data_IF_553741394721
#
_entry.id   IF_553741394721
#
_cell.length_a   1.000
_cell.length_b   1.000
_cell.length_c   1.000
_cell.angle_alpha   90.00
_cell.angle_beta   90.00
_cell.angle_gamma   90.00
#
_symmetry.space_group_name_H-M   'P 1'
#
loop_
_entity.id
_entity.type
_entity.pdbx_description
1 polymer ?
#
# COMPACT_ATOMS: atom_id res chain seq x y z
N UNK A 1 4.58 25.81 3.79
CA UNK A 1 5.04 24.14 3.31
C UNK A 1 4.72 23.11 4.42
N UNK A 2 3.53 22.19 4.25
CA UNK A 2 2.93 21.26 4.86
C UNK A 2 4.19 20.17 5.49
N UNK A 3 4.23 19.58 6.39
CA UNK A 3 5.13 18.62 6.65
C UNK A 3 4.74 16.97 6.03
N UNK A 4 5.74 16.25 5.84
CA UNK A 4 5.72 14.98 5.40
C UNK A 4 5.34 14.00 6.82
N UNK A 5 4.59 13.47 6.44
CA UNK A 5 3.61 13.15 7.48
C UNK A 5 4.46 11.20 7.53
N UNK A 6 4.98 10.56 8.90
CA UNK A 6 5.67 9.14 9.01
C UNK A 6 4.27 7.99 9.24
N UNK A 7 5.14 6.75 8.93
CA UNK A 7 4.22 5.94 8.94
C UNK A 7 3.66 5.91 10.43
N UNK A 8 3.73 6.37 10.98
CA UNK A 8 3.68 5.97 12.68
C UNK A 8 2.57 7.36 13.06
N UNK A 9 3.12 8.39 12.37
CA UNK A 9 2.01 9.50 12.54
C UNK A 9 0.28 9.89 12.08
N UNK A 10 0.69 8.26 10.59
CA UNK A 10 -0.16 8.55 10.01
C UNK A 10 -0.84 7.03 10.58
N UNK A 11 -0.69 5.89 11.24
CA UNK A 11 -1.21 5.30 11.95
C UNK A 11 -2.18 5.75 12.79
N UNK A 12 -1.16 6.40 14.25
CA UNK A 12 -1.79 7.21 15.38
C UNK A 12 -2.69 7.93 14.32
N UNK A 13 -2.85 8.63 13.80
CA UNK A 13 -3.91 9.31 12.97
C UNK A 13 -4.85 8.77 12.93
N UNK A 14 -5.30 7.31 11.79
CA UNK A 14 -6.30 6.68 11.93
C UNK A 14 -6.70 5.96 12.55
N UNK A 15 -6.02 5.29 13.90
CA UNK A 15 -6.22 5.00 15.46
C UNK A 15 -7.50 6.14 16.05
N UNK A 16 -6.96 7.54 16.17
CA UNK A 16 -7.54 8.75 16.82
C UNK A 16 -8.82 9.06 16.04
N UNK A 17 -8.69 8.60 14.62
CA UNK A 17 -10.24 8.68 13.76
C UNK A 17 -11.46 7.47 14.68
N UNK A 18 -10.81 6.37 14.57
CA UNK A 18 -11.23 4.98 14.50
C UNK A 18 -11.77 5.29 16.27
N UNK A 19 -11.06 5.68 17.41
CA UNK A 19 -11.69 6.39 18.32
C UNK A 19 -13.04 7.01 18.72
N UNK A 20 -12.73 8.51 17.78
CA UNK A 20 -13.71 9.12 17.37
C UNK A 20 -15.08 8.69 17.27
N UNK A 21 -15.64 7.72 15.98
CA UNK A 21 -15.91 6.87 15.84
C UNK A 21 -17.09 5.79 16.61
N UNK A 22 -15.86 5.34 17.40
CA UNK A 22 -16.27 4.55 18.12
C UNK A 22 -17.19 5.72 19.64
N UNK A 23 -16.49 6.90 19.62
CA UNK A 23 -17.29 7.73 20.75
C UNK A 23 -18.64 7.85 20.25
N UNK A 24 -18.65 8.26 18.95
CA UNK A 24 -19.52 8.76 18.30
C UNK A 24 -21.13 7.95 18.32
N UNK A 25 -20.54 6.42 18.33
CA UNK A 25 -21.40 5.11 18.54
C UNK A 25 -22.71 5.02 19.73
N UNK A 26 -21.27 5.18 20.68
CA UNK A 26 -22.00 5.47 22.27
C UNK A 26 -22.77 6.75 22.50
N UNK A 27 -22.38 7.67 21.53
CA UNK A 27 -23.14 8.69 22.57
C UNK A 27 -24.39 8.85 21.47
N UNK A 28 -25.07 8.30 20.89
CA UNK A 28 -25.74 8.22 20.30
C UNK A 28 -27.27 7.38 20.93
N UNK A 29 -26.77 6.49 21.72
CA UNK A 29 -27.78 5.63 22.49
C UNK A 29 -27.26 6.17 23.95
N UNK A 30 -26.69 6.83 24.49
CA UNK A 30 -26.00 6.89 25.98
C UNK A 30 -25.68 8.50 26.14
N UNK A 31 -27.10 9.66 26.80
CA UNK A 31 -26.26 10.75 26.80
C UNK A 31 -25.47 11.74 27.84
N UNK A 32 -24.18 11.35 27.71
CA UNK A 32 -23.63 11.48 29.11
C UNK A 32 -22.79 12.50 28.09
N UNK A 33 -22.83 14.11 28.96
CA UNK A 33 -22.52 15.08 28.47
C UNK A 33 -21.08 15.19 28.18
N UNK A 34 -19.97 14.31 28.93
CA UNK A 34 -18.20 13.80 29.13
C UNK A 34 -18.10 13.92 28.02
N UNK A 35 -18.73 12.45 27.40
CA UNK A 35 -18.66 11.76 26.23
C UNK A 35 -18.28 12.89 24.79
N UNK A 36 -19.46 13.53 25.08
CA UNK A 36 -19.97 14.36 23.80
C UNK A 36 -18.37 15.31 23.77
N UNK A 37 -17.96 15.76 24.46
CA UNK A 37 -17.09 16.86 25.28
C UNK A 37 -15.95 16.91 24.75
N UNK A 38 -15.59 15.31 25.25
CA UNK A 38 -14.10 14.86 24.62
C UNK A 38 -14.14 14.54 23.19
N UNK A 39 -15.40 13.64 22.39
CA UNK A 39 -15.28 13.62 21.08
C UNK A 39 -15.18 14.95 20.63
N UNK A 40 -15.45 16.26 20.98
CA UNK A 40 -15.30 17.55 20.21
C UNK A 40 -13.99 17.77 20.10
N UNK A 41 -13.75 17.85 21.45
CA UNK A 41 -11.86 17.44 21.48
C UNK A 41 -10.90 16.82 20.99
N UNK A 42 -11.41 15.27 20.50
CA UNK A 42 -11.18 14.61 20.05
C UNK A 42 -10.92 14.65 18.26
N UNK A 43 -12.01 15.45 18.20
CA UNK A 43 -12.37 16.03 16.20
C UNK A 43 -11.89 17.12 16.44
N UNK A 44 -11.43 18.02 16.76
CA UNK A 44 -10.49 19.25 16.92
C UNK A 44 -9.10 18.97 16.66
N UNK A 45 -8.52 18.42 17.35
CA UNK A 45 -7.29 17.39 17.41
C UNK A 45 -6.80 17.02 16.14
N UNK A 46 -7.81 15.87 15.77
CA UNK A 46 -7.52 15.21 14.52
C UNK A 46 -7.53 16.48 13.54
N UNK A 47 -8.55 17.12 13.40
CA UNK A 47 -8.35 18.15 12.00
C UNK A 47 -7.33 19.19 12.38
N UNK A 48 -6.67 19.48 13.15
CA UNK A 48 -5.28 19.92 13.39
C UNK A 48 -4.65 19.36 13.29
N UNK A 49 -4.33 18.43 13.65
CA UNK A 49 -3.25 17.51 13.14
C UNK A 49 -3.18 17.12 11.65
N UNK A 50 -3.91 16.64 11.15
CA UNK A 50 -4.40 16.51 9.82
C UNK A 50 -4.07 17.96 8.69
N UNK A 51 -4.28 18.35 9.27
CA UNK A 51 -4.20 19.73 8.44
C UNK A 51 -2.80 20.67 8.25
N UNK A 52 -2.23 19.67 8.95
CA UNK A 52 -0.48 19.84 9.31
C UNK A 52 -0.04 19.08 7.96
N UNK A 53 -0.57 18.09 7.30
CA UNK A 53 -0.32 17.11 6.39
C UNK A 53 -1.30 17.26 5.30
N UNK A 54 -0.77 16.53 3.76
CA UNK A 54 -1.28 16.88 2.68
C UNK A 54 -1.35 15.09 2.87
N UNK A 55 -3.30 14.85 3.23
CA UNK A 55 -4.04 13.49 3.46
C UNK A 55 -4.96 13.88 2.59
N UNK A 56 -5.62 13.11 1.68
CA UNK A 56 -6.52 12.87 1.51
C UNK A 56 -7.45 11.95 2.18
N UNK A 57 -8.84 11.79 2.15
CA UNK A 57 -9.78 10.70 3.06
C UNK A 57 -9.94 9.64 2.14
N UNK A 58 -10.29 8.29 2.72
CA UNK A 58 -10.93 7.42 2.33
C UNK A 58 -11.66 6.88 3.01
N UNK A 59 -12.98 6.66 2.21
CA UNK A 59 -13.63 5.47 2.81
C UNK A 59 -13.48 3.91 2.85
N UNK A 60 -13.71 3.81 4.07
CA UNK A 60 -12.93 2.14 3.98
C UNK A 60 -14.82 1.22 4.33
N UNK A 61 -14.99 0.45 3.82
CA UNK A 61 -16.17 -0.84 4.29
C UNK A 61 -15.51 -2.11 4.78
N UNK A 62 -15.20 -2.05 5.64
CA UNK A 62 -14.98 -3.26 6.89
C UNK A 62 -16.56 -4.10 7.00
N UNK A 63 -15.81 -5.25 6.42
CA UNK A 63 -16.93 -6.56 6.92
C UNK A 63 -16.05 -7.61 8.18
N UNK A 64 -17.09 -7.37 8.90
CA UNK A 64 -16.85 -8.43 9.95
C UNK A 64 -17.34 -9.24 9.93
N UNK A 65 -17.37 -10.16 10.65
CA UNK A 65 -18.08 -11.32 11.26
C UNK A 65 -19.22 -10.60 11.74
N UNK A 66 -20.84 -11.11 11.19
CA UNK A 66 -22.21 -10.41 11.43
C UNK A 66 -21.99 -8.63 11.43
N UNK A 67 -21.36 -8.03 11.42
CA UNK A 67 -21.45 -6.53 11.09
C UNK A 67 -20.67 -6.05 10.09
N UNK A 68 -20.79 -5.25 9.52
CA UNK A 68 -20.46 -4.04 8.58
C UNK A 68 -20.22 -2.43 9.27
N UNK A 69 -18.66 -2.31 9.19
CA UNK A 69 -18.31 -1.12 9.65
C UNK A 69 -17.91 0.07 8.78
N UNK A 70 -18.77 0.88 8.55
CA UNK A 70 -18.01 2.25 7.71
C UNK A 70 -17.08 2.32 8.36
N UNK A 71 -15.86 3.06 8.21
CA UNK A 71 -14.83 3.61 8.93
C UNK A 71 -14.22 4.65 7.73
N UNK A 72 -13.41 5.89 8.12
CA UNK A 72 -12.77 6.73 7.38
C UNK A 72 -10.72 6.61 7.49
N UNK A 73 -10.63 6.49 6.82
CA UNK A 73 -8.81 6.30 6.56
C UNK A 73 -8.22 7.65 6.11
N UNK A 74 -7.54 8.60 6.40
CA UNK A 74 -6.26 9.02 5.98
C UNK A 74 -5.33 8.45 5.32
N UNK A 75 -5.37 9.04 3.99
CA UNK A 75 -4.08 8.73 2.75
C UNK A 75 -3.34 9.72 2.58
N UNK A 76 -1.98 9.47 2.68
CA UNK A 76 -0.52 10.60 2.28
C UNK A 76 -1.10 10.72 0.69
N UNK A 77 -1.21 12.58 0.47
CA UNK A 77 -1.34 12.43 -1.31
C UNK A 77 0.54 12.77 -1.91
N UNK A 78 1.30 11.60 -0.88
CA UNK A 78 2.33 11.29 -1.74
C UNK A 78 3.05 10.10 -1.79
N UNK A 79 3.90 9.26 -2.81
CA UNK A 79 4.12 8.24 -2.52
C UNK A 79 4.93 7.67 -1.59
N UNK A 80 4.96 6.76 -1.45
CA UNK A 80 6.02 5.86 -0.57
C UNK A 80 5.44 5.36 1.08
N UNK A 81 4.46 5.98 1.33
CA UNK A 81 3.83 5.44 3.04
C UNK A 81 2.40 4.63 2.70
N UNK A 82 1.96 3.41 3.34
CA UNK A 82 1.11 2.75 3.21
C UNK A 82 0.07 3.43 4.74
N UNK A 83 -1.10 3.68 4.01
CA UNK A 83 -2.35 3.96 5.09
C UNK A 83 -3.12 2.67 5.56
N UNK A 84 -3.18 2.34 6.90
CA UNK A 84 -4.14 1.14 7.23
C UNK A 84 -5.30 1.62 7.67
N UNK A 85 -6.80 1.07 7.43
CA UNK A 85 -7.58 0.93 8.09
C UNK A 85 -7.70 0.29 9.61
N UNK A 86 -7.97 1.18 10.67
CA UNK A 86 -7.31 0.57 12.07
C UNK A 86 -8.49 -0.05 12.49
N UNK A 87 -9.81 -0.51 12.24
CA UNK A 87 -10.50 -1.71 11.72
C UNK A 87 -10.21 -3.41 11.08
N UNK A 88 -10.20 -3.09 9.87
CA UNK A 88 -10.11 -4.34 8.77
C UNK A 88 -8.62 -4.90 8.74
N UNK A 89 -7.99 -3.42 8.87
CA UNK A 89 -6.55 -3.48 8.23
C UNK A 89 -6.22 -3.21 6.59
N UNK A 90 -7.65 -3.02 5.97
CA UNK A 90 -7.37 -2.87 4.82
C UNK A 90 -6.09 -1.83 4.57
N UNK A 91 -5.13 -1.82 3.21
CA UNK A 91 -4.28 -1.36 2.94
C UNK A 91 -4.66 -0.49 1.66
N UNK A 92 -4.10 0.75 2.09
CA UNK A 92 -4.56 1.99 1.36
C UNK A 92 -2.71 3.08 0.58
N UNK A 93 -2.35 3.67 -0.70
CA UNK A 93 -1.49 3.75 -0.84
C UNK A 93 -1.92 4.62 -2.14
N UNK A 94 -1.28 6.12 -2.16
CA UNK A 94 -1.25 6.97 -2.86
C UNK A 94 -0.34 7.03 -4.15
N UNK A 95 -0.83 6.39 -5.41
CA UNK A 95 -0.01 6.36 -6.47
C UNK A 95 -0.97 6.62 -8.17
N UNK A 96 -0.23 7.48 -8.59
CA UNK A 96 -0.61 7.88 -9.95
C UNK A 96 -1.72 8.68 -9.93
N UNK A 97 -1.81 9.62 -9.04
CA UNK A 97 -3.05 10.52 -8.71
C UNK A 97 -4.04 10.01 -7.71
N UNK A 98 -3.70 8.69 -7.59
CA UNK A 98 -5.10 8.01 -7.24
C UNK A 98 -5.13 7.37 -5.86
N UNK A 99 -6.17 7.18 -5.36
CA UNK A 99 -5.54 6.04 -3.81
C UNK A 99 -5.86 4.45 -4.42
N UNK A 100 -5.31 4.21 -4.12
CA UNK A 100 -5.46 2.42 -4.57
C UNK A 100 -5.27 1.68 -3.35
N UNK A 101 -6.27 0.33 -3.41
CA UNK A 101 -6.42 -0.60 -2.73
C UNK A 101 -5.56 -1.30 -2.53
N UNK A 102 -4.74 -2.21 -1.17
CA UNK A 102 -3.76 -3.19 -1.25
C UNK A 102 -4.35 -4.11 -1.16
N UNK A 103 -4.22 -5.52 -2.05
CA UNK A 103 -4.51 -7.10 -0.98
C UNK A 103 -3.31 -7.77 -0.49
N UNK A 104 -2.26 -7.05 -0.14
CA UNK A 104 -0.71 -7.48 0.29
C UNK A 104 -0.72 -7.89 1.92
N UNK A 105 -0.55 -9.17 2.79
CA UNK A 105 -0.16 -9.69 3.82
C UNK A 105 1.26 -9.02 4.09
N UNK A 106 1.05 -8.33 4.83
CA UNK A 106 2.67 -7.96 5.33
C UNK A 106 3.86 -9.46 5.68
N UNK A 107 4.99 -8.80 5.28
CA UNK A 107 5.63 -9.65 5.58
C UNK A 107 5.51 -11.14 5.08
N UNK A 108 4.51 -11.45 4.42
CA UNK A 108 3.87 -12.67 3.60
C UNK A 108 5.10 -12.87 2.20
N UNK A 109 5.39 -13.64 1.77
CA UNK A 109 6.16 -13.48 0.07
C UNK A 109 4.70 -13.73 -0.86
N UNK A 110 4.71 -12.96 -1.64
CA UNK A 110 3.32 -12.71 -2.27
C UNK A 110 4.33 -13.45 -3.86
N UNK A 111 3.40 -14.15 -4.76
CA UNK A 111 3.44 -14.46 -6.37
C UNK A 111 3.01 -13.07 -6.72
N UNK A 112 3.48 -12.56 -7.46
CA UNK A 112 2.78 -10.75 -7.82
C UNK A 112 2.59 -10.99 -9.60
N UNK A 113 3.32 -12.22 -9.92
CA UNK A 113 2.72 -12.39 -11.52
C UNK A 113 1.05 -12.24 -11.86
N UNK A 114 0.49 -12.69 -11.35
CA UNK A 114 -1.03 -12.64 -11.79
C UNK A 114 -1.46 -11.41 -11.60
N UNK A 115 -0.67 -10.11 -11.69
CA UNK A 115 -1.47 -8.63 -11.07
C UNK A 115 -0.71 -7.74 -12.96
N UNK A 116 0.14 -8.51 -13.52
CA UNK A 116 0.31 -7.92 -14.51
C UNK A 116 -0.97 -8.49 -16.14
N UNK A 117 -1.09 -6.43 -16.38
CA UNK A 117 -1.85 -6.46 -17.40
C UNK A 117 -1.60 -7.23 -18.84
N UNK A 118 -0.24 -6.99 -19.31
CA UNK A 118 0.56 -8.12 -20.50
C UNK A 118 1.88 -8.70 -19.29
N UNK A 119 1.68 -10.14 -19.13
CA UNK A 119 2.46 -10.65 -18.55
C UNK A 119 3.91 -11.02 -19.71
N UNK A 120 4.86 -10.70 -19.35
CA UNK A 120 6.25 -11.22 -19.81
C UNK A 120 6.37 -12.64 -20.74
N UNK A 121 6.31 -13.49 -21.87
CA UNK A 121 6.26 -14.64 -22.32
C UNK A 121 7.42 -14.91 -21.33
N UNK A 122 8.58 -14.42 -21.04
CA UNK A 122 9.91 -14.87 -20.19
C UNK A 122 9.68 -15.42 -19.32
N UNK A 123 8.54 -14.56 -18.50
CA UNK A 123 8.21 -14.49 -16.79
C UNK A 123 8.13 -15.47 -16.65
N UNK A 124 8.23 -16.58 -15.42
CA UNK A 124 7.91 -18.07 -15.11
C UNK A 124 7.01 -17.68 -13.64
N UNK A 125 7.44 -16.72 -12.96
CA UNK A 125 6.96 -16.38 -12.08
C UNK A 125 8.12 -15.42 -11.34
N UNK A 126 7.03 -14.65 -10.28
CA UNK A 126 7.55 -13.47 -9.64
C UNK A 126 7.44 -13.06 -7.81
N UNK A 127 8.13 -13.44 -7.16
CA UNK A 127 7.62 -13.55 -5.74
C UNK A 127 8.98 -12.23 -5.20
N UNK A 128 7.91 -11.72 -4.11
CA UNK A 128 8.77 -10.78 -3.76
C UNK A 128 7.78 -10.40 -2.29
N UNK A 129 8.54 -10.33 -1.00
CA UNK A 129 7.81 -9.68 0.34
C UNK A 129 7.82 -8.28 0.40
N UNK A 130 6.23 -7.87 0.95
CA UNK A 130 5.51 -6.72 1.05
C UNK A 130 6.40 -6.26 2.24
N UNK A 131 6.48 -4.67 2.49
CA UNK A 131 7.45 -4.00 3.50
C UNK A 131 6.50 -3.05 3.28
N UNK A 132 5.45 -3.04 4.49
CA UNK A 132 4.34 -1.99 4.35
C UNK A 132 4.74 -0.40 4.88
N UNK A 133 6.11 -0.56 5.57
CA UNK A 133 6.22 0.28 6.62
C UNK A 133 7.04 1.72 5.64
N UNK A 134 7.99 1.12 4.26
CA UNK A 134 8.01 2.01 3.26
C UNK A 134 7.71 2.09 2.19
N UNK A 135 6.94 1.15 2.17
CA UNK A 135 5.74 1.04 0.56
C UNK A 135 6.45 0.46 -0.40
N UNK A 136 7.48 -0.45 0.32
CA UNK A 136 8.02 -1.26 -1.14
C UNK A 136 8.36 -3.28 -1.05
N UNK A 137 8.48 -3.76 -1.78
CA UNK A 137 8.23 -4.92 -1.71
C UNK A 137 10.10 -4.98 -1.89
N UNK A 138 10.36 -6.51 -1.01
CA UNK A 138 11.75 -6.88 -0.60
C UNK A 138 12.27 -8.12 -1.23
N UNK A 139 13.53 -8.62 -1.43
CA UNK A 139 13.79 -9.86 -1.62
C UNK A 139 13.31 -10.19 -2.85
N UNK A 140 13.12 -9.33 -4.21
CA UNK A 140 11.96 -9.76 -5.11
C UNK A 140 13.07 -11.00 -6.10
N UNK A 141 12.20 -12.29 -6.20
CA UNK A 141 13.03 -13.14 -6.88
C UNK A 141 12.22 -13.16 -8.11
N UNK A 142 12.89 -13.49 -9.80
CA UNK A 142 12.38 -13.87 -10.86
C UNK A 142 12.65 -15.08 -11.64
N UNK A 143 11.57 -15.83 -12.43
CA UNK A 143 12.22 -17.58 -12.79
C UNK A 143 11.68 -17.16 -14.20
N UNK A 144 12.53 -17.03 -15.09
CA UNK A 144 12.48 -17.60 -16.27
C UNK A 144 11.79 -18.81 -16.46
N UNK A 145 11.02 -18.63 -17.71
CA UNK A 145 10.71 -20.10 -18.81
C UNK A 145 12.27 -20.47 -19.10
N UNK A 146 12.48 -21.73 -18.75
CA UNK A 146 13.70 -22.28 -19.67
C UNK A 146 13.01 -22.79 -21.48
N UNK A 147 13.61 -22.04 -21.64
CA UNK A 147 13.11 -21.95 -23.59
C UNK A 147 14.55 -21.42 -24.52
N UNK A 148 14.51 -22.17 -25.38
CA UNK A 148 15.47 -21.99 -26.33
C UNK A 148 16.15 -20.71 -27.26
N UNK A 149 14.60 -20.09 -26.85
CA UNK A 149 14.40 -18.66 -27.50
C UNK A 149 14.79 -17.13 -26.39
N UNK A 150 15.24 -17.68 -25.62
CA UNK A 150 15.76 -16.00 -24.66
C UNK A 150 16.82 -14.91 -25.56
N UNK A 151 16.40 -14.19 -26.10
CA UNK A 151 17.60 -13.50 -26.70
C UNK A 151 17.88 -12.79 -25.55
N UNK A 152 17.62 -13.21 -24.63
CA UNK A 152 18.80 -12.38 -23.05
C UNK A 152 20.14 -13.53 -22.87
N UNK A 153 20.93 -12.42 -23.18
CA UNK A 153 22.69 -13.32 -22.75
C UNK A 153 22.94 -13.53 -21.61
N UNK A 154 23.27 -14.59 -21.36
CA UNK A 154 23.63 -15.31 -20.02
C UNK A 154 23.01 -16.27 -19.15
N UNK A 155 22.04 -16.84 -19.50
CA UNK A 155 20.20 -17.82 -18.94
C UNK A 155 21.11 -18.02 -17.57
N UNK A 156 20.67 -17.32 -16.49
CA UNK A 156 20.22 -17.41 -15.22
C UNK A 156 19.03 -18.26 -15.52
N UNK A 157 18.20 -18.92 -15.21
CA UNK A 157 16.74 -19.23 -14.77
C UNK A 157 16.16 -18.36 -13.56
N UNK A 158 17.07 -17.29 -13.17
CA UNK A 158 16.61 -16.64 -11.69
C UNK A 158 17.56 -15.58 -11.64
N UNK A 159 16.54 -13.99 -11.21
CA UNK A 159 17.55 -13.26 -10.49
C UNK A 159 16.78 -12.85 -9.63
N UNK A 160 17.62 -11.85 -8.89
CA UNK A 160 17.46 -11.17 -7.63
C UNK A 160 17.45 -9.30 -7.47
N UNK A 161 16.35 -8.68 -7.13
CA UNK A 161 16.62 -7.76 -7.26
C UNK A 161 16.29 -7.32 -5.60
N UNK A 162 16.99 -6.63 -4.80
CA UNK A 162 17.09 -6.13 -3.20
C UNK A 162 15.71 -6.04 -2.77
N UNK A 163 15.34 -4.69 -3.89
CA UNK A 163 14.07 -3.87 -3.27
C UNK A 163 13.82 -3.44 -4.41
N UNK A 164 12.00 -3.30 -4.73
CA UNK A 164 11.65 -2.28 -5.61
C UNK A 164 10.36 -1.11 -5.18
N UNK A 165 10.24 -0.28 -5.34
CA UNK A 165 9.21 0.50 -4.87
C UNK A 165 7.76 0.21 -5.33
N UNK A 166 6.84 -0.06 -4.27
CA UNK A 166 5.01 -0.23 -5.06
C UNK A 166 5.03 1.01 -5.94
N UNK A 167 5.56 1.51 -6.42
CA UNK A 167 5.20 2.77 -7.33
C UNK A 167 6.22 2.53 -8.46
N UNK A 168 7.02 1.81 -8.86
CA UNK A 168 7.96 1.13 -10.04
C UNK A 168 7.44 -0.57 -9.86
N UNK A 169 6.71 -0.92 -9.23
CA UNK A 169 6.01 -2.23 -9.28
C UNK A 169 4.60 -2.11 -10.00
N UNK A 170 4.22 -0.65 -9.84
CA UNK A 170 2.77 -0.73 -9.94
C UNK A 170 2.98 -0.05 -11.81
N UNK A 171 3.51 0.75 -11.46
CA UNK A 171 4.21 1.16 -13.44
C UNK A 171 4.50 0.06 -14.31
N UNK A 172 5.09 -1.07 -13.21
CA UNK A 172 5.62 -1.99 -14.13
C UNK A 172 4.33 -3.26 -14.48
N UNK A 173 3.66 -3.47 -13.81
CA UNK A 173 2.22 -4.27 -14.18
C UNK A 173 1.39 -3.30 -15.22
N UNK A 174 1.41 -2.35 -15.27
CA UNK A 174 0.49 -1.87 -15.99
C UNK A 174 1.04 -1.37 -17.24
N UNK A 175 2.28 -1.75 -17.65
CA UNK A 175 3.01 -1.06 -18.64
C UNK A 175 2.13 -2.45 -20.23
N UNK A 176 2.20 -1.66 -20.68
CA UNK A 176 1.48 -2.48 -22.51
C UNK A 176 2.49 -2.85 -22.87
N UNK A 177 3.48 -2.33 -22.82
CA UNK A 177 5.23 -2.24 -23.73
C UNK A 177 6.23 -3.22 -22.12
N UNK A 178 5.31 -4.06 -21.80
CA UNK A 178 6.16 -4.63 -20.45
C UNK A 178 7.55 -5.04 -20.71
N UNK A 179 7.82 -5.98 -22.21
CA UNK A 179 8.87 -6.61 -22.10
C UNK A 179 10.13 -5.40 -22.46
N UNK A 180 9.89 -3.94 -23.18
CA UNK A 180 10.34 -2.79 -23.44
C UNK A 180 11.28 -2.54 -22.13
N UNK A 181 10.19 -2.24 -21.23
CA UNK A 181 10.60 -1.96 -19.86
C UNK A 181 11.11 -2.39 -18.77
N UNK A 182 11.03 -4.12 -18.81
CA UNK A 182 12.13 -5.07 -18.21
C UNK A 182 13.09 -5.11 -18.92
N UNK A 183 13.40 -5.04 -20.17
CA UNK A 183 14.96 -4.89 -20.85
C UNK A 183 15.36 -3.63 -20.48
N UNK A 184 15.35 -2.27 -20.11
CA UNK A 184 15.54 -1.14 -19.58
C UNK A 184 15.45 -1.53 -18.07
N UNK A 185 14.55 -1.57 -17.04
CA UNK A 185 14.84 -1.61 -15.69
C UNK A 185 15.34 -2.42 -15.39
N UNK A 186 15.67 -4.07 -15.78
CA UNK A 186 16.75 -5.15 -15.44
C UNK A 186 18.28 -4.80 -15.91
N UNK A 187 18.31 -4.12 -17.09
CA UNK A 187 19.79 -4.05 -17.27
C UNK A 187 20.18 -2.74 -16.24
N UNK A 188 19.83 -2.42 -15.50
CA UNK A 188 20.49 -1.21 -15.15
C UNK A 188 20.43 -1.85 -13.36
N UNK A 189 19.67 -2.64 -12.83
CA UNK A 189 19.75 -3.39 -11.33
C UNK A 189 19.61 -4.62 -10.90
N UNK A 190 20.03 -5.50 -11.64
CA UNK A 190 21.06 -6.95 -11.61
C UNK A 190 22.25 -6.67 -10.91
N UNK A 191 22.33 -7.01 -10.24
CA UNK A 191 23.76 -7.85 -9.90
C UNK A 191 23.60 -9.14 -10.23
N UNK A 192 24.47 -9.66 -11.72
CA UNK A 192 24.70 -10.90 -11.98
C UNK A 192 25.63 -11.40 -10.68
N UNK A 193 24.96 -12.18 -9.81
CA UNK A 193 25.66 -13.54 -9.38
C UNK A 193 25.94 -14.60 -9.94
#
# INVERSE_FOLDING_TARGET
>A
MKKAITFEELTSLNYMIKLLQGMRRIISPIETLDLRAQAGDLCASINQFSASFNVAMKYCKCRLPGQVYDNIVYVPSSPGIVARCAYCKQQYVWSAGEIIELDWTPGHIANLENNFIDKPIWLKSLFAKWDIEHCQFLDVQLFAVNGPTSSFPGAKSFWTIDRISFEDMHKWKQSSYSQVYWQSFLKCRFKKQ
#
